data_IF_024016827190
#
_entry.id   IF_024016827190
#
_cell.length_a   1.000
_cell.length_b   1.000
_cell.length_c   1.000
_cell.angle_alpha   90.00
_cell.angle_beta   90.00
_cell.angle_gamma   90.00
#
_symmetry.space_group_name_H-M   'P 1'
#
loop_
_entity.id
_entity.type
_entity.pdbx_description
1 polymer ?
#
# COMPACT_ATOMS: atom_id res chain seq x y z
N UNK A 1 -41.81 46.54 6.00
CA UNK A 1 -39.86 46.55 5.99
C UNK A 1 -39.71 45.42 7.02
N UNK A 2 -38.23 45.47 6.69
CA UNK A 2 -37.64 44.34 7.65
C UNK A 2 -38.05 42.60 7.33
N UNK A 3 -37.45 42.09 6.30
CA UNK A 3 -35.70 41.51 6.27
C UNK A 3 -35.80 40.22 6.62
N UNK A 4 -36.28 39.22 6.16
CA UNK A 4 -35.64 37.74 6.28
C UNK A 4 -33.92 37.65 6.48
N UNK A 5 -33.53 37.54 7.47
CA UNK A 5 -32.10 37.41 7.24
C UNK A 5 -32.12 35.31 6.85
N UNK A 6 -31.72 34.81 5.44
CA UNK A 6 -31.72 33.56 5.16
C UNK A 6 -29.76 33.59 5.20
N UNK A 7 -29.63 33.20 6.69
CA UNK A 7 -27.83 32.55 6.16
C UNK A 7 -27.51 31.27 5.70
N UNK A 8 -27.07 31.64 4.43
CA UNK A 8 -26.81 29.90 3.71
C UNK A 8 -25.56 29.65 4.08
N UNK A 9 -25.25 28.52 4.50
CA UNK A 9 -24.12 28.16 4.73
C UNK A 9 -23.72 27.25 3.96
N UNK A 10 -22.02 27.98 3.31
CA UNK A 10 -21.75 27.32 2.21
C UNK A 10 -20.93 26.49 2.93
N UNK A 11 -20.78 25.25 2.86
CA UNK A 11 -20.54 24.00 3.41
C UNK A 11 -18.86 23.82 1.86
N UNK A 12 -17.54 24.36 2.28
CA UNK A 12 -16.78 23.92 1.50
C UNK A 12 -16.53 22.33 1.29
N UNK A 13 -16.56 21.48 0.39
CA UNK A 13 -16.39 19.95 0.17
C UNK A 13 -14.38 20.50 -0.05
N UNK A 14 -13.27 20.54 0.91
CA UNK A 14 -12.34 19.86 0.60
C UNK A 14 -12.37 18.47 -0.01
N UNK A 15 -12.29 18.26 -1.19
CA UNK A 15 -11.80 17.24 -2.13
C UNK A 15 -10.50 16.33 -1.20
N UNK A 16 -11.00 16.03 -0.38
CA UNK A 16 -9.69 14.58 0.02
C UNK A 16 -9.75 13.32 -0.76
N UNK A 17 -8.84 13.11 -1.76
CA UNK A 17 -8.41 11.83 -2.25
C UNK A 17 -8.48 10.66 -1.34
N UNK A 18 -9.28 11.04 -0.42
CA UNK A 18 -9.08 9.72 0.78
C UNK A 18 -10.04 8.51 0.03
N UNK A 19 -9.20 7.51 -0.27
CA UNK A 19 -10.03 6.36 -0.48
C UNK A 19 -9.91 5.48 0.67
N UNK A 20 -10.46 4.18 0.70
CA UNK A 20 -10.95 3.89 1.68
C UNK A 20 -10.92 1.55 1.21
N UNK A 21 -10.97 0.85 1.88
CA UNK A 21 -10.81 -0.28 1.80
C UNK A 21 -11.01 -1.29 2.45
N UNK A 22 -12.09 -2.10 2.67
CA UNK A 22 -12.34 -3.31 3.83
C UNK A 22 -11.14 -4.38 3.30
N UNK A 23 -11.05 -4.70 5.05
CA UNK A 23 -9.58 -5.68 5.10
C UNK A 23 -11.16 -7.23 5.30
N UNK A 24 -10.98 -8.11 5.23
CA UNK A 24 -11.63 -9.00 5.87
C UNK A 24 -10.35 -9.86 6.10
N UNK A 25 -11.31 -10.54 7.24
CA UNK A 25 -10.78 -12.05 7.92
C UNK A 25 -11.38 -13.15 7.60
N UNK A 26 -10.55 -14.41 7.16
CA UNK A 26 -11.32 -15.25 6.75
C UNK A 26 -10.61 -16.64 7.40
N UNK A 27 -11.24 -17.36 8.61
CA UNK A 27 -10.95 -18.69 8.99
C UNK A 27 -11.09 -19.81 8.12
N UNK A 28 -9.81 -20.71 7.96
CA UNK A 28 -10.30 -22.46 7.50
C UNK A 28 -11.47 -22.59 7.65
N UNK A 29 -12.60 -23.35 6.47
CA UNK A 29 -13.75 -23.87 7.25
C UNK A 29 -14.65 -22.76 7.08
N UNK A 30 -14.94 -21.33 7.43
CA UNK A 30 -15.89 -20.54 7.98
C UNK A 30 -16.30 -19.60 6.67
N UNK A 31 -16.91 -18.57 6.73
CA UNK A 31 -17.13 -17.13 5.86
C UNK A 31 -16.25 -16.05 6.13
N UNK A 32 -15.82 -14.83 5.32
CA UNK A 32 -15.29 -14.42 5.50
C UNK A 32 -16.00 -13.11 6.49
N UNK A 33 -15.56 -12.59 7.26
CA UNK A 33 -15.40 -11.18 8.26
C UNK A 33 -14.78 -9.90 7.97
N UNK A 34 -15.53 -9.04 8.22
CA UNK A 34 -14.68 -7.40 8.51
C UNK A 34 -13.79 -7.85 9.28
N UNK A 35 -12.17 -7.28 9.15
CA UNK A 35 -11.46 -7.11 10.25
C UNK A 35 -11.06 -5.28 10.33
N UNK A 36 -10.79 -5.28 9.24
CA UNK A 36 -10.69 -3.58 9.60
C UNK A 36 -10.92 -2.98 8.18
N UNK A 37 -11.52 -1.50 8.74
CA UNK A 37 -11.68 -0.30 7.33
C UNK A 37 -10.47 0.63 7.46
N UNK A 38 -9.76 0.54 6.02
CA UNK A 38 -8.42 1.21 6.14
C UNK A 38 -9.18 2.80 5.40
N UNK A 39 -9.04 3.59 5.77
CA UNK A 39 -8.84 4.83 4.83
C UNK A 39 -7.76 5.66 4.91
N UNK A 40 -7.38 5.98 3.24
CA UNK A 40 -5.98 6.31 3.54
C UNK A 40 -5.80 7.39 1.55
N UNK A 41 -4.84 8.10 2.23
CA UNK A 41 -4.75 9.24 1.17
C UNK A 41 -3.21 8.89 0.64
N UNK A 42 -3.18 8.29 -0.64
CA UNK A 42 -1.91 7.76 -1.42
C UNK A 42 -1.17 9.01 -1.79
N UNK A 43 -1.38 10.37 -1.47
CA UNK A 43 -0.53 11.65 -1.82
C UNK A 43 -0.24 12.28 0.00
N UNK A 44 -0.68 12.15 0.65
CA UNK A 44 -0.48 12.86 1.83
C UNK A 44 0.33 11.76 3.16
N UNK A 45 0.33 10.53 2.21
CA UNK A 45 0.54 8.99 3.03
C UNK A 45 -0.44 9.19 4.48
N UNK A 46 -1.43 9.70 4.84
CA UNK A 46 -2.09 9.48 5.64
C UNK A 46 -3.05 8.17 5.88
N UNK A 47 -2.99 8.20 6.69
CA UNK A 47 -3.77 6.98 7.23
C UNK A 47 -4.79 6.76 8.20
N UNK A 48 -6.13 6.36 8.60
CA UNK A 48 -6.79 5.99 9.16
C UNK A 48 -7.06 4.44 9.27
N UNK A 49 -7.52 3.74 10.32
CA UNK A 49 -8.00 2.50 10.64
C UNK A 49 -8.75 2.47 12.04
N UNK A 50 -9.81 1.89 10.83
CA UNK A 50 -11.12 1.29 11.90
C UNK A 50 -11.02 -0.32 12.05
N UNK A 51 -10.56 -0.81 13.07
CA UNK A 51 -9.82 -2.31 13.56
C UNK A 51 -11.06 -2.65 14.27
N UNK A 52 -11.22 -4.34 14.12
CA UNK A 52 -12.14 -4.98 14.98
C UNK A 52 -11.54 -6.13 14.85
N UNK A 53 -10.95 -6.05 16.23
CA UNK A 53 -9.94 -7.47 16.69
C UNK A 53 -11.08 -8.98 16.46
N UNK A 54 -10.42 -9.76 15.91
CA UNK A 54 -11.35 -11.31 15.69
C UNK A 54 -11.07 -11.96 16.74
N UNK A 55 -12.00 -12.99 17.48
CA UNK A 55 -11.21 -14.01 18.41
C UNK A 55 -11.08 -15.20 17.87
N UNK A 56 -9.99 -14.81 17.83
CA UNK A 56 -9.22 -16.51 17.46
C UNK A 56 -9.11 -17.36 17.70
N UNK A 57 -10.51 -18.45 17.49
CA UNK A 57 -10.55 -19.93 17.47
C UNK A 57 -9.35 -20.74 16.65
N UNK A 58 -8.87 -20.18 15.88
CA UNK A 58 -7.67 -20.86 14.93
C UNK A 58 -6.20 -20.48 14.92
N UNK A 59 -5.58 -21.12 14.74
CA UNK A 59 -3.75 -21.11 14.63
C UNK A 59 -3.80 -19.77 13.18
N UNK A 60 -4.06 -20.62 12.05
CA UNK A 60 -4.23 -19.76 10.98
C UNK A 60 -5.30 -19.27 10.68
N UNK A 61 -5.28 -18.32 9.61
CA UNK A 61 -6.12 -17.36 9.46
C UNK A 61 -5.85 -16.41 8.04
N UNK A 62 -6.45 -16.52 6.85
CA UNK A 62 -6.38 -15.36 6.24
C UNK A 62 -6.61 -14.02 5.97
N UNK A 63 -6.09 -13.23 5.81
CA UNK A 63 -6.67 -11.43 5.80
C UNK A 63 -6.27 -11.02 4.47
N UNK A 64 -6.83 -10.02 3.14
CA UNK A 64 -6.81 -10.02 2.57
C UNK A 64 -8.18 -9.24 2.00
N UNK A 65 -8.75 -8.87 0.80
CA UNK A 65 -9.92 -8.42 0.24
C UNK A 65 -10.31 -9.06 -1.23
N UNK A 66 -11.12 -8.98 -1.26
CA UNK A 66 -12.02 -9.25 -3.19
C UNK A 66 -11.59 -8.18 -3.98
N UNK A 67 -10.83 -8.41 -5.41
CA UNK A 67 -10.47 -8.14 -5.90
C UNK A 67 -11.09 -8.57 -7.42
N UNK A 68 -12.16 -7.71 -8.34
CA UNK A 68 -13.10 -8.48 -9.09
C UNK A 68 -13.88 -10.06 -8.95
N UNK A 69 -14.43 -10.21 -7.54
CA UNK A 69 -14.79 -11.25 -6.91
C UNK A 69 -13.98 -12.72 -6.79
N UNK A 70 -12.31 -12.33 -6.83
CA UNK A 70 -11.28 -13.31 -6.19
C UNK A 70 -10.65 -12.82 -5.47
N UNK A 71 -10.91 -13.47 -4.09
CA UNK A 71 -9.94 -13.27 -3.48
C UNK A 71 -8.30 -13.27 -3.50
N UNK A 72 -8.13 -12.42 -2.72
CA UNK A 72 -6.52 -11.62 -2.78
C UNK A 72 -6.32 -11.81 -1.21
N UNK A 73 -5.00 -12.02 -0.77
CA UNK A 73 -5.01 -12.07 0.72
C UNK A 73 -3.45 -12.71 1.09
N UNK A 74 -3.32 -12.75 2.25
CA UNK A 74 -1.84 -13.68 2.95
C UNK A 74 -2.80 -14.30 4.30
N UNK A 75 -1.65 -15.85 4.36
CA UNK A 75 -2.05 -16.68 5.72
C UNK A 75 -1.12 -15.82 6.74
N UNK A 76 -1.98 -15.92 7.95
CA UNK A 76 -1.05 -15.31 8.88
C UNK A 76 -1.50 -16.23 10.12
N UNK A 77 -0.77 -16.27 11.04
CA UNK A 77 -0.85 -16.29 12.66
C UNK A 77 -2.34 -15.66 13.04
N UNK A 78 -3.11 -16.14 13.58
CA UNK A 78 -3.81 -15.32 14.27
C UNK A 78 -3.60 -15.13 15.36
N UNK A 79 -3.07 -14.82 16.00
CA UNK A 79 -2.29 -14.16 17.55
C UNK A 79 -1.43 -12.89 16.95
N UNK A 80 -1.09 -13.11 15.63
CA UNK A 80 -0.52 -11.34 15.06
C UNK A 80 -1.77 -10.66 15.15
N UNK A 81 -2.89 -10.73 14.77
CA UNK A 81 -4.24 -9.80 15.04
C UNK A 81 -4.34 -9.04 16.18
N UNK A 82 -3.96 -9.53 17.26
CA UNK A 82 -4.52 -9.25 18.61
C UNK A 82 -3.58 -8.03 19.34
N UNK A 83 -2.44 -7.91 18.90
CA UNK A 83 -1.46 -6.65 19.59
C UNK A 83 -1.01 -5.40 18.48
N UNK A 84 -2.71 -4.94 18.40
CA UNK A 84 -2.19 -3.67 17.14
C UNK A 84 -1.92 -3.78 16.22
N UNK A 85 -2.14 -4.78 15.09
CA UNK A 85 -1.36 -5.37 13.98
C UNK A 85 -1.31 -3.86 13.03
N UNK A 86 -0.08 -4.27 12.48
CA UNK A 86 0.06 -3.34 11.54
C UNK A 86 -0.15 -3.82 9.99
N UNK A 87 -1.22 -2.86 9.37
CA UNK A 87 -1.11 -3.67 8.07
C UNK A 87 -0.98 -3.30 7.03
N UNK A 88 -0.27 -3.87 5.84
CA UNK A 88 0.47 -3.39 5.26
C UNK A 88 -0.36 -2.98 3.70
N UNK A 89 -0.52 -2.51 3.25
CA UNK A 89 -1.37 -2.23 1.84
C UNK A 89 -0.47 -1.85 0.58
N UNK A 90 -0.77 -3.07 -0.04
CA UNK A 90 0.37 -2.35 -1.72
C UNK A 90 -0.69 -1.78 -2.08
N UNK A 91 -0.15 -1.30 -3.11
CA UNK A 91 -0.68 -0.17 -4.06
C UNK A 91 -0.21 -0.48 -5.23
N UNK A 92 -1.47 -0.03 -6.28
CA UNK A 92 -1.19 -0.42 -7.97
C UNK A 92 -1.02 1.23 -8.13
N UNK A 93 -0.58 1.27 -9.79
CA UNK A 93 -0.21 2.63 -10.29
C UNK A 93 -1.80 3.19 -10.61
N UNK A 94 -2.61 3.23 -9.95
CA UNK A 94 -3.73 3.27 -9.94
C UNK A 94 -4.06 4.08 -8.65
N UNK A 95 -3.42 3.65 -7.12
CA UNK A 95 -3.57 3.67 -6.62
C UNK A 95 -4.54 2.91 -5.87
N UNK A 96 -4.84 1.63 -6.07
CA UNK A 96 -5.84 0.77 -5.76
C UNK A 96 -4.99 -0.14 -4.96
N UNK A 97 -5.44 -0.84 -3.45
CA UNK A 97 -5.12 -1.80 -2.74
C UNK A 97 -5.26 -3.44 -3.86
N UNK A 98 -3.66 -4.01 -4.28
CA UNK A 98 -3.93 -4.86 -4.89
C UNK A 98 -3.79 -6.11 -4.13
N UNK A 99 -2.95 -6.06 -3.01
CA UNK A 99 -2.79 -6.99 -2.13
C UNK A 99 -2.24 -6.51 -0.22
N UNK A 100 -2.73 -7.21 0.92
CA UNK A 100 -2.88 -7.36 2.11
C UNK A 100 -2.11 -8.13 2.46
N UNK A 101 -1.15 -7.69 3.74
CA UNK A 101 -0.14 -8.16 4.51
C UNK A 101 -0.23 -7.82 5.51
N UNK A 102 0.66 -8.37 6.90
CA UNK A 102 0.67 -7.58 8.02
C UNK A 102 2.21 -7.58 7.90
N UNK A 103 2.83 -6.40 8.52
CA UNK A 103 4.42 -6.17 8.34
C UNK A 103 4.67 -6.71 10.18
N UNK A 104 5.82 -7.26 10.48
CA UNK A 104 6.13 -7.49 11.16
C UNK A 104 7.21 -6.70 11.79
N UNK A 105 7.44 -5.42 11.68
CA UNK A 105 8.29 -4.16 11.84
C UNK A 105 7.97 -3.72 12.99
N UNK A 106 8.52 -4.26 14.28
CA UNK A 106 8.27 -3.61 15.42
C UNK A 106 8.48 -2.18 15.35
N UNK A 107 9.18 -1.25 14.80
CA UNK A 107 8.99 -0.28 14.87
C UNK A 107 8.51 1.12 14.01
N UNK A 108 7.47 0.40 13.52
CA UNK A 108 6.14 0.85 13.06
C UNK A 108 5.35 1.61 13.49
N UNK A 109 5.59 3.04 13.37
CA UNK A 109 4.43 4.28 14.07
C UNK A 109 3.37 4.30 13.87
N UNK A 110 2.83 3.96 12.56
CA UNK A 110 1.68 3.83 11.82
C UNK A 110 0.74 2.47 11.88
N UNK A 111 -0.32 2.37 12.03
CA UNK A 111 -0.97 0.92 12.38
C UNK A 111 -1.11 0.41 10.71
N UNK A 112 -0.37 1.56 9.99
CA UNK A 112 -0.94 1.14 8.51
C UNK A 112 0.44 1.57 7.54
N UNK A 113 0.98 0.63 7.02
CA UNK A 113 1.95 0.65 6.34
C UNK A 113 1.52 0.86 4.53
N UNK A 114 1.81 2.10 3.36
CA UNK A 114 1.56 1.59 2.58
C UNK A 114 2.60 1.51 1.11
N UNK A 115 2.69 0.43 0.76
CA UNK A 115 3.54 0.15 -0.25
C UNK A 115 3.07 0.48 -1.70
N UNK A 116 4.03 1.06 -2.51
CA UNK A 116 3.68 1.55 -3.79
C UNK A 116 4.47 0.71 -4.61
N UNK A 117 3.44 0.13 -5.60
CA UNK A 117 4.55 -0.74 -7.13
C UNK A 117 5.72 0.39 -7.68
N UNK A 118 6.92 -0.12 -7.29
CA UNK A 118 7.78 0.63 -8.28
C UNK A 118 8.34 -0.37 -9.17
N UNK A 119 8.28 0.19 -10.13
CA UNK A 119 9.14 -0.37 -11.26
C UNK A 119 10.50 -0.72 -10.89
N UNK A 120 10.51 -2.20 -11.15
CA UNK A 120 11.67 -2.78 -10.67
C UNK A 120 13.13 -2.11 -11.74
N UNK A 121 14.23 -2.61 -11.63
CA UNK A 121 15.60 -2.23 -12.45
C UNK A 121 15.60 -2.60 -13.55
N UNK A 122 15.21 -1.98 -14.58
CA UNK A 122 14.98 -2.90 -16.20
C UNK A 122 16.33 -2.87 -16.74
N UNK A 123 16.40 -4.04 -17.18
CA UNK A 123 17.98 -5.20 -17.74
C UNK A 123 18.03 -4.35 -18.81
N UNK A 124 19.52 -3.30 -19.03
CA UNK A 124 19.88 -2.41 -19.85
C UNK A 124 20.21 -3.67 -21.43
N UNK A 125 19.63 -4.22 -21.97
CA UNK A 125 19.42 -5.56 -23.11
C UNK A 125 20.72 -4.66 -24.38
N UNK A 126 21.51 -5.70 -24.36
CA UNK A 126 21.79 -5.13 -26.16
C UNK A 126 23.19 -4.09 -26.11
N UNK A 127 23.32 -3.30 -24.75
CA UNK A 127 24.64 -2.68 -24.48
C UNK A 127 25.89 -3.52 -25.15
N UNK A 128 26.52 -3.19 -26.36
CA UNK A 128 27.53 -3.80 -26.86
C UNK A 128 28.56 -3.49 -25.85
N UNK A 129 29.29 -4.35 -25.26
CA UNK A 129 30.75 -4.69 -24.03
C UNK A 129 31.77 -4.51 -25.61
N UNK A 130 32.07 -3.10 -25.51
CA UNK A 130 33.53 -3.04 -26.46
C UNK A 130 34.37 -3.46 -24.79
N UNK A 131 35.50 -4.46 -25.54
CA UNK A 131 36.65 -4.89 -24.78
C UNK A 131 37.78 -4.55 -25.48
N UNK A 132 38.76 -3.87 -24.39
CA UNK A 132 39.93 -3.56 -25.14
C UNK A 132 40.92 -4.46 -25.82
N UNK A 133 42.44 -4.40 -26.09
CA UNK A 133 42.81 -5.82 -26.89
C UNK A 133 43.10 -6.97 -25.81
N UNK A 134 43.49 -6.20 -24.55
CA UNK A 134 44.10 -6.70 -22.99
C UNK A 134 42.93 -8.13 -22.51
N UNK A 135 41.49 -7.75 -23.18
CA UNK A 135 40.34 -8.11 -22.48
C UNK A 135 39.92 -7.59 -21.89
N UNK A 136 40.26 -6.49 -20.92
CA UNK A 136 39.43 -5.63 -20.11
C UNK A 136 38.57 -5.07 -20.26
N UNK A 137 37.83 -4.55 -19.81
CA UNK A 137 36.73 -3.88 -19.91
C UNK A 137 37.23 -2.16 -19.85
N UNK A 138 36.98 -1.24 -20.56
CA UNK A 138 37.61 0.05 -20.53
C UNK A 138 36.67 0.86 -19.72
N UNK A 139 37.60 1.80 -18.41
CA UNK A 139 36.94 2.40 -18.06
C UNK A 139 36.04 3.55 -19.05
N UNK A 140 34.56 3.50 -18.69
CA UNK A 140 33.97 4.88 -19.37
C UNK A 140 34.75 6.28 -18.78
N UNK A 141 34.91 6.49 -19.79
CA UNK A 141 35.61 7.86 -19.67
C UNK A 141 34.70 9.15 -19.99
N UNK A 142 34.27 9.58 -18.99
CA UNK A 142 33.17 10.79 -18.76
C UNK A 142 33.58 11.79 -20.10
N UNK A 143 33.78 12.06 -21.27
CA UNK A 143 34.35 13.21 -22.15
C UNK A 143 33.46 14.51 -21.63
N UNK A 144 33.92 15.35 -20.71
CA UNK A 144 33.52 17.04 -20.43
C UNK A 144 33.33 17.48 -21.78
N UNK A 145 32.56 17.58 -22.50
CA UNK A 145 32.32 18.29 -23.75
C UNK A 145 32.64 19.84 -23.45
N UNK A 146 33.86 20.40 -23.02
CA UNK A 146 34.32 21.37 -22.34
C UNK A 146 35.21 21.94 -22.69
N UNK A 147 36.01 21.34 -24.23
CA UNK A 147 37.30 22.48 -24.67
C UNK A 147 36.07 23.66 -25.64
N UNK A 148 37.15 24.99 -25.57
CA UNK A 148 36.46 26.16 -25.98
C UNK A 148 37.23 26.08 -27.45
#
# INVERSE_FOLDING_TARGET
MRSLFLLSLVSLLLYTNALATDILYWPLGSEPSLLARVSYDPTSLKTDVAFHPPNPTADLVRIGLYTNKQWVGSLVAASSLTDNPTFRLHLDAANEVYHVSLSSDEFATTQVDLVFDEPGTRPHLNRPIVVGPDGATPEPEEKTLLQK
#
